data_IF_763859971188
#
_entry.id   IF_763859971188
#
_cell.length_a   1.000
_cell.length_b   1.000
_cell.length_c   1.000
_cell.angle_alpha   90.00
_cell.angle_beta   90.00
_cell.angle_gamma   90.00
#
_symmetry.space_group_name_H-M   'P 1'
#
loop_
_entity.id
_entity.type
_entity.pdbx_description
1 polymer ?
#
# COMPACT_ATOMS: atom_id res chain seq x y z
N UNK A 1 24.45 -3.87 18.04
CA UNK A 1 24.73 -4.12 16.44
C UNK A 1 26.45 -4.40 16.36
N UNK A 2 27.05 -5.42 16.42
CA UNK A 2 28.54 -5.59 16.65
C UNK A 2 28.96 -5.47 15.22
N UNK A 3 29.89 -4.28 15.97
CA UNK A 3 31.25 -3.62 14.46
C UNK A 3 32.18 -4.68 14.18
N UNK A 4 31.44 -5.47 13.35
CA UNK A 4 32.32 -6.20 12.54
C UNK A 4 33.72 -5.49 12.29
N UNK A 5 34.97 -6.01 12.96
CA UNK A 5 36.22 -5.27 12.78
C UNK A 5 37.02 -5.70 11.39
N UNK A 6 36.54 -4.18 10.59
CA UNK A 6 37.40 -4.97 8.99
C UNK A 6 38.91 -5.06 9.66
N UNK A 7 39.18 -6.29 8.69
CA UNK A 7 40.35 -6.93 8.88
C UNK A 7 40.81 -5.84 7.75
N UNK A 8 42.37 -4.95 8.36
CA UNK A 8 43.19 -4.40 7.38
C UNK A 8 44.09 -5.26 6.39
N UNK A 9 43.96 -5.24 5.25
CA UNK A 9 44.49 -5.56 4.12
C UNK A 9 46.11 -6.01 4.46
N UNK A 10 46.71 -5.27 5.38
CA UNK A 10 48.22 -5.67 5.95
C UNK A 10 48.04 -6.61 6.55
N UNK A 11 47.25 -7.07 7.66
CA UNK A 11 47.26 -7.74 8.58
C UNK A 11 46.99 -9.42 7.78
N UNK A 12 46.50 -9.40 6.90
CA UNK A 12 46.48 -10.56 5.82
C UNK A 12 47.57 -10.88 5.75
N UNK A 13 47.89 -9.76 4.72
CA UNK A 13 49.77 -10.07 4.34
C UNK A 13 50.62 -10.68 5.17
N UNK A 14 50.69 -9.94 6.77
CA UNK A 14 51.08 -10.50 7.70
C UNK A 14 51.11 -12.07 7.71
N UNK A 15 49.82 -12.66 8.58
CA UNK A 15 49.34 -13.88 8.32
C UNK A 15 50.24 -14.67 7.30
N UNK A 16 49.90 -14.39 6.24
CA UNK A 16 50.20 -15.03 4.72
C UNK A 16 52.26 -15.23 5.01
N UNK A 17 52.51 -13.87 5.05
CA UNK A 17 54.77 -13.78 5.25
C UNK A 17 54.51 -15.02 6.67
N UNK A 18 53.61 -15.15 7.29
CA UNK A 18 53.95 -15.52 8.49
C UNK A 18 53.75 -17.18 8.19
N UNK A 19 52.81 -17.74 7.43
CA UNK A 19 52.83 -19.02 7.06
C UNK A 19 53.69 -19.80 5.85
N UNK A 20 54.19 -18.37 5.21
CA UNK A 20 55.47 -18.82 4.40
C UNK A 20 56.76 -19.18 4.67
N UNK A 21 56.99 -18.11 5.90
CA UNK A 21 58.03 -18.44 7.43
C UNK A 21 58.25 -19.64 7.36
N UNK A 22 57.47 -20.00 8.92
CA UNK A 22 56.64 -21.23 9.37
C UNK A 22 57.16 -22.66 7.99
N UNK A 23 56.34 -22.77 6.88
CA UNK A 23 56.13 -23.92 5.81
C UNK A 23 57.78 -23.73 5.53
N UNK A 24 58.36 -22.70 5.05
CA UNK A 24 59.95 -22.56 4.04
C UNK A 24 60.59 -23.74 5.66
N UNK A 25 60.89 -22.94 6.99
CA UNK A 25 61.37 -23.46 8.28
C UNK A 25 61.31 -24.63 8.48
N UNK A 26 60.12 -25.52 8.26
CA UNK A 26 59.34 -26.86 8.17
C UNK A 26 60.06 -27.50 7.34
N UNK A 27 60.36 -27.34 5.71
CA UNK A 27 60.98 -27.90 4.68
C UNK A 27 62.51 -27.96 4.98
N UNK A 28 63.11 -26.51 5.18
CA UNK A 28 64.66 -26.50 5.17
C UNK A 28 64.96 -27.14 6.72
N UNK A 29 64.03 -27.64 7.49
CA UNK A 29 64.30 -28.56 9.01
C UNK A 29 64.39 -30.10 8.62
N UNK A 30 63.84 -30.27 7.73
CA UNK A 30 63.27 -31.71 7.13
C UNK A 30 64.11 -31.96 6.29
N UNK A 31 65.01 -31.19 5.50
CA UNK A 31 65.55 -31.15 4.61
C UNK A 31 67.14 -32.18 4.38
N UNK A 32 67.29 -32.84 6.02
CA UNK A 32 68.57 -33.60 5.83
C UNK A 32 68.48 -35.34 6.14
N UNK A 33 66.46 -35.06 6.81
CA UNK A 33 65.84 -36.19 7.20
C UNK A 33 64.76 -37.47 5.71
N UNK A 34 64.65 -36.21 4.76
CA UNK A 34 63.94 -36.58 3.66
C UNK A 34 65.22 -37.10 2.75
N UNK A 35 64.55 -38.47 1.66
CA UNK A 35 65.35 -39.35 0.47
C UNK A 35 65.73 -38.08 -0.09
N UNK A 36 66.46 -38.24 -1.12
CA UNK A 36 66.61 -36.84 -2.01
C UNK A 36 65.85 -37.20 -3.22
N UNK A 37 65.10 -38.18 -3.05
CA UNK A 37 63.96 -38.30 -4.52
C UNK A 37 62.24 -37.92 -4.04
N UNK A 38 62.07 -37.42 -3.22
CA UNK A 38 60.91 -36.89 -2.12
C UNK A 38 60.79 -35.64 -2.18
N UNK A 39 61.93 -35.04 -2.44
CA UNK A 39 62.06 -33.15 -2.36
C UNK A 39 61.26 -32.33 -2.91
N UNK A 40 61.56 -32.64 -4.23
CA UNK A 40 60.46 -31.69 -5.07
C UNK A 40 58.86 -32.15 -5.36
N UNK A 41 58.54 -33.47 -5.31
CA UNK A 41 57.03 -33.39 -5.39
C UNK A 41 56.47 -33.30 -4.10
N UNK A 42 56.99 -32.76 -2.63
CA UNK A 42 56.68 -31.93 -1.45
C UNK A 42 56.50 -30.86 -1.62
N UNK A 43 57.62 -30.07 -2.11
CA UNK A 43 57.64 -28.56 -2.47
C UNK A 43 56.64 -28.33 -3.78
N UNK A 44 56.30 -29.01 -4.73
CA UNK A 44 54.99 -28.81 -5.74
C UNK A 44 53.25 -28.81 -4.91
N UNK A 45 53.69 -30.00 -4.33
CA UNK A 45 52.39 -29.82 -3.10
C UNK A 45 51.94 -28.62 -2.25
N UNK A 46 52.81 -28.16 -1.65
CA UNK A 46 52.97 -27.18 -0.76
C UNK A 46 52.73 -25.74 -1.49
N UNK A 47 53.74 -25.76 -2.76
CA UNK A 47 53.01 -24.65 -3.27
C UNK A 47 51.81 -24.33 -4.31
N UNK A 48 51.41 -25.52 -4.38
CA UNK A 48 50.39 -25.50 -4.93
C UNK A 48 49.07 -25.18 -4.13
N UNK A 49 49.16 -25.49 -2.46
CA UNK A 49 48.37 -25.16 -2.29
C UNK A 49 48.16 -23.49 -1.27
N UNK A 50 49.45 -23.36 -1.46
CA UNK A 50 49.86 -21.70 -1.10
C UNK A 50 48.95 -21.08 -1.80
N UNK A 51 49.06 -21.37 -3.43
CA UNK A 51 48.57 -20.54 -4.59
C UNK A 51 47.15 -20.46 -4.02
N UNK A 52 46.39 -21.82 -4.39
CA UNK A 52 45.28 -22.49 -4.04
C UNK A 52 44.55 -21.53 -2.76
N UNK A 53 44.85 -21.40 -1.73
CA UNK A 53 44.49 -20.57 -0.44
C UNK A 53 44.78 -19.20 -1.22
N UNK A 54 45.91 -18.03 -1.60
CA UNK A 54 45.88 -16.95 -2.50
C UNK A 54 44.81 -16.75 -3.03
N UNK A 55 44.79 -17.64 -4.28
CA UNK A 55 43.46 -17.17 -5.36
C UNK A 55 42.29 -17.61 -4.67
N UNK A 56 42.02 -18.49 -3.51
CA UNK A 56 40.45 -18.43 -2.51
C UNK A 56 40.28 -16.36 -1.67
N UNK A 57 41.34 -16.32 -0.76
CA UNK A 57 41.73 -15.09 -0.32
C UNK A 57 41.22 -14.03 -1.20
N UNK A 58 42.14 -14.01 -2.63
CA UNK A 58 41.44 -12.97 -3.30
C UNK A 58 40.29 -12.86 -4.23
N UNK A 59 39.59 -14.09 -4.17
CA UNK A 59 38.13 -14.51 -4.28
C UNK A 59 37.32 -13.92 -3.25
N UNK A 60 37.67 -13.91 -2.39
CA UNK A 60 36.75 -13.70 -0.85
C UNK A 60 36.98 -11.93 -0.49
N UNK A 61 38.42 -11.45 -0.44
CA UNK A 61 39.02 -10.39 -0.21
C UNK A 61 38.75 -9.15 -0.95
N UNK A 62 38.47 -9.79 -2.70
CA UNK A 62 37.88 -8.61 -3.99
C UNK A 62 37.08 -9.19 -4.05
N UNK A 63 35.59 -9.36 -3.80
CA UNK A 63 34.46 -9.73 -4.17
C UNK A 63 34.46 -8.77 -5.51
N UNK A 64 33.56 -9.14 -6.80
CA UNK A 64 33.80 -8.04 -7.83
C UNK A 64 33.00 -6.73 -7.00
N UNK A 65 33.42 -5.58 -7.07
CA UNK A 65 32.93 -4.10 -6.90
C UNK A 65 31.70 -4.40 -7.47
N UNK A 66 31.55 -4.71 -8.40
CA UNK A 66 30.14 -5.11 -9.73
C UNK A 66 29.38 -5.51 -8.90
N UNK A 67 29.33 -6.94 -7.78
CA UNK A 67 28.41 -7.96 -7.62
C UNK A 67 27.88 -7.01 -6.22
N UNK A 68 28.18 -6.42 -5.49
CA UNK A 68 27.88 -5.38 -3.91
C UNK A 68 27.25 -4.63 -4.92
N UNK A 69 26.95 -3.80 -5.82
CA UNK A 69 26.60 -3.03 -6.13
C UNK A 69 25.16 -3.48 -6.88
N UNK A 70 25.29 -4.65 -7.54
CA UNK A 70 24.19 -5.62 -8.11
C UNK A 70 23.15 -5.27 -6.98
N UNK A 71 23.53 -6.34 -5.79
CA UNK A 71 22.87 -7.06 -4.53
C UNK A 71 22.30 -5.65 -4.14
N UNK A 72 22.92 -4.38 -3.84
CA UNK A 72 22.73 -3.32 -3.01
C UNK A 72 21.47 -3.33 -4.29
N UNK A 73 21.65 -2.69 -5.26
CA UNK A 73 20.50 -2.69 -5.98
C UNK A 73 19.24 -3.37 -6.19
N UNK A 74 19.29 -4.51 -6.14
CA UNK A 74 18.22 -5.97 -6.34
C UNK A 74 17.63 -5.70 -4.87
N UNK A 75 18.30 -5.23 -3.69
CA UNK A 75 17.96 -5.15 -1.99
C UNK A 75 17.54 -3.88 -1.65
N UNK A 76 17.48 -2.68 -2.50
CA UNK A 76 16.76 -0.95 -2.54
C UNK A 76 15.53 -1.66 -3.42
N UNK A 77 15.28 -2.25 -4.44
CA UNK A 77 14.68 -2.33 -6.01
C UNK A 77 13.08 -3.22 -4.92
N UNK A 78 13.46 -4.70 -3.79
CA UNK A 78 13.06 -5.58 -3.37
C UNK A 78 12.11 -4.72 -1.95
N UNK A 79 12.75 -3.47 -1.36
CA UNK A 79 12.76 -2.39 -0.42
C UNK A 79 11.27 -1.71 -1.11
N UNK A 80 11.22 -0.90 -1.62
CA UNK A 80 10.84 -0.14 -2.32
C UNK A 80 9.52 -0.92 -3.25
N UNK A 81 10.02 -1.99 -3.89
CA UNK A 81 8.45 -3.08 -3.88
C UNK A 81 7.53 -2.81 -2.48
N UNK A 82 8.10 -3.27 -1.53
CA UNK A 82 7.54 -3.64 -0.34
C UNK A 82 6.86 -2.08 -0.08
N UNK A 83 7.53 -1.05 0.36
CA UNK A 83 6.81 0.05 0.75
C UNK A 83 5.46 0.47 -0.67
N UNK A 84 5.87 0.56 -1.54
CA UNK A 84 4.79 0.64 -2.33
C UNK A 84 3.76 -0.28 -2.47
N UNK A 85 4.12 -2.15 -2.17
CA UNK A 85 2.65 -2.90 -1.39
C UNK A 85 2.23 -1.94 -0.44
N UNK A 86 2.92 -1.63 0.72
CA UNK A 86 2.26 -1.33 1.69
C UNK A 86 1.17 -0.30 1.67
N UNK A 87 1.82 1.05 1.16
CA UNK A 87 0.97 1.85 0.84
C UNK A 87 -0.03 1.72 -0.02
N UNK A 88 -0.21 0.84 -0.83
CA UNK A 88 -1.42 0.44 -1.56
C UNK A 88 -2.50 -0.76 -0.71
N UNK A 89 -1.83 -1.68 0.29
CA UNK A 89 -2.50 -2.10 1.02
C UNK A 89 -3.09 -1.43 2.25
N UNK A 90 -2.38 -0.18 2.07
CA UNK A 90 -3.25 0.92 3.22
C UNK A 90 -4.67 1.49 2.96
N UNK A 91 -4.00 1.83 0.83
CA UNK A 91 -5.12 3.04 0.62
C UNK A 91 -6.24 2.21 0.37
N UNK A 92 -5.99 0.70 -0.21
CA UNK A 92 -7.37 -0.27 -0.55
C UNK A 92 -8.25 -1.14 0.54
N UNK A 93 -7.84 -0.71 2.19
CA UNK A 93 -8.44 -0.52 3.35
C UNK A 93 -9.16 0.79 3.74
N UNK A 94 -8.96 1.57 3.34
CA UNK A 94 -9.33 2.70 3.65
C UNK A 94 -10.47 3.18 2.75
N UNK A 95 -10.27 2.23 1.44
CA UNK A 95 -11.76 2.14 0.25
C UNK A 95 -12.55 1.53 0.75
N UNK A 96 -11.92 0.14 1.17
CA UNK A 96 -12.90 -0.25 1.93
C UNK A 96 -13.78 -0.27 2.80
N UNK A 97 -12.83 0.69 3.58
CA UNK A 97 -13.90 1.46 5.08
C UNK A 97 -14.59 2.01 4.73
N UNK A 98 -14.58 3.05 3.73
CA UNK A 98 -15.55 4.06 3.00
C UNK A 98 -16.51 3.62 2.51
N UNK A 99 -16.25 2.16 1.82
CA UNK A 99 -17.40 1.99 0.85
C UNK A 99 -18.32 1.23 1.76
N UNK A 100 -18.04 0.82 3.26
CA UNK A 100 -18.73 0.42 4.26
C UNK A 100 -19.44 1.62 4.76
N UNK A 101 -18.85 2.23 5.33
CA UNK A 101 -19.15 3.65 5.96
C UNK A 101 -20.38 4.61 4.82
N UNK A 102 -20.06 4.33 3.66
CA UNK A 102 -21.09 4.88 2.48
C UNK A 102 -22.28 4.00 2.56
N UNK A 103 -22.39 2.64 2.74
CA UNK A 103 -23.34 1.75 3.27
C UNK A 103 -24.23 2.27 4.41
N UNK A 104 -23.60 1.89 5.46
CA UNK A 104 -23.97 2.44 6.93
C UNK A 104 -24.93 3.67 6.72
N UNK A 105 -23.83 4.46 6.31
CA UNK A 105 -24.95 5.77 5.63
C UNK A 105 -26.17 5.84 4.91
N UNK A 106 -26.47 5.13 3.67
CA UNK A 106 -27.06 5.26 2.65
C UNK A 106 -28.69 4.37 3.84
N UNK A 107 -28.32 3.17 4.77
CA UNK A 107 -29.21 2.81 5.42
C UNK A 107 -29.68 3.92 6.50
N UNK A 108 -28.93 4.48 6.77
CA UNK A 108 -29.23 5.40 8.00
C UNK A 108 -30.07 6.38 7.44
N UNK A 109 -29.96 6.77 6.25
CA UNK A 109 -30.61 7.69 5.41
C UNK A 109 -32.17 7.28 4.75
N UNK A 110 -32.03 5.93 4.61
CA UNK A 110 -33.45 5.59 3.96
C UNK A 110 -34.27 5.07 5.29
N UNK A 111 -33.53 4.95 6.62
CA UNK A 111 -34.17 4.53 7.97
C UNK A 111 -34.95 6.21 8.35
N UNK A 112 -34.24 7.17 8.37
CA UNK A 112 -34.63 8.05 8.98
C UNK A 112 -35.22 8.77 8.02
N UNK A 113 -35.61 8.76 6.98
CA UNK A 113 -36.30 9.40 5.58
C UNK A 113 -37.46 8.68 5.27
N UNK A 114 -37.46 7.12 5.95
CA UNK A 114 -38.45 6.64 5.78
C UNK A 114 -39.44 6.27 6.67
N UNK A 115 -39.60 7.65 8.04
CA UNK A 115 -40.14 6.93 9.02
C UNK A 115 -41.11 8.49 9.37
N UNK A 116 -42.00 8.50 9.63
CA UNK A 116 -43.02 9.36 9.37
C UNK A 116 -42.62 10.01 10.92
N UNK A 117 -41.13 9.83 11.60
CA UNK A 117 -41.00 10.65 12.80
C UNK A 117 -40.29 11.51 12.89
N UNK A 118 -39.50 12.63 13.37
CA UNK A 118 -38.10 13.45 13.23
C UNK A 118 -36.91 12.29 13.27
N UNK A 119 -35.99 12.65 12.98
CA UNK A 119 -34.93 11.66 13.26
C UNK A 119 -33.92 12.11 15.00
N UNK A 120 -34.12 10.95 15.50
CA UNK A 120 -33.66 10.83 17.26
C UNK A 120 -32.22 11.43 17.36
N UNK A 121 -32.10 11.99 18.49
CA UNK A 121 -30.90 12.40 19.21
C UNK A 121 -29.03 11.51 18.59
N UNK A 122 -29.63 9.93 18.99
CA UNK A 122 -28.57 8.78 18.61
C UNK A 122 -28.31 8.98 17.06
N UNK A 123 -29.64 8.79 15.77
CA UNK A 123 -29.19 9.06 14.76
C UNK A 123 -28.46 10.62 14.01
N UNK A 124 -28.97 11.18 14.70
CA UNK A 124 -27.47 12.91 14.22
C UNK A 124 -26.42 12.53 15.14
N UNK A 125 -26.53 11.76 15.61
CA UNK A 125 -25.14 11.68 16.66
C UNK A 125 -24.12 10.62 15.53
N UNK A 126 -24.77 9.46 15.31
CA UNK A 126 -24.50 8.70 14.26
C UNK A 126 -23.66 9.00 13.09
N UNK A 127 -24.83 10.25 12.01
CA UNK A 127 -24.60 11.01 11.36
C UNK A 127 -23.52 11.94 11.25
N UNK A 128 -23.51 12.30 12.76
CA UNK A 128 -22.07 13.06 12.79
C UNK A 128 -20.87 12.53 12.75
N UNK A 129 -20.83 11.08 13.36
CA UNK A 129 -19.44 10.30 13.40
C UNK A 129 -19.28 9.86 11.83
N UNK A 130 -20.15 9.64 11.05
CA UNK A 130 -20.05 9.02 10.24
C UNK A 130 -19.58 10.24 8.79
N UNK A 131 -20.30 11.44 8.92
CA UNK A 131 -19.89 12.74 8.49
C UNK A 131 -18.20 13.27 8.57
N UNK A 132 -18.39 13.40 9.70
CA UNK A 132 -16.92 13.65 10.34
C UNK A 132 -15.68 12.70 9.48
N UNK A 133 -16.17 11.62 9.57
CA UNK A 133 -15.34 10.41 9.19
C UNK A 133 -14.84 10.56 7.70
N UNK A 134 -15.81 10.84 7.01
CA UNK A 134 -15.42 11.05 5.22
C UNK A 134 -15.17 12.33 4.89
N UNK A 135 -15.11 13.43 6.01
CA UNK A 135 -14.10 14.62 5.72
C UNK A 135 -12.81 14.41 5.81
N UNK A 136 -12.28 13.83 6.78
CA UNK A 136 -11.54 13.04 7.63
C UNK A 136 -10.68 12.45 6.54
N UNK A 137 -11.23 11.47 5.43
CA UNK A 137 -10.57 10.63 4.98
C UNK A 137 -11.03 11.08 3.59
N UNK A 138 -11.35 11.53 2.91
CA UNK A 138 -11.49 12.60 1.30
C UNK A 138 -10.53 12.51 0.87
N UNK A 139 -9.00 13.19 1.46
CA UNK A 139 -7.73 13.83 0.80
C UNK A 139 -7.63 11.98 -0.03
N UNK A 140 -7.34 10.60 1.24
CA UNK A 140 -6.87 9.84 0.11
C UNK A 140 -8.27 9.14 -0.54
N UNK A 141 -9.17 9.32 -0.99
CA UNK A 141 -10.36 8.30 -1.51
C UNK A 141 -10.56 9.13 -2.81
N UNK A 142 -10.97 10.26 -2.69
CA UNK A 142 -11.27 11.50 -3.93
C UNK A 142 -10.48 11.66 -5.36
N UNK A 143 -9.05 11.21 -5.06
CA UNK A 143 -7.84 11.17 -6.13
C UNK A 143 -8.18 9.90 -6.90
N UNK A 144 -8.84 8.64 -6.24
CA UNK A 144 -8.88 7.09 -6.77
C UNK A 144 -10.29 7.13 -7.33
N UNK A 145 -11.41 8.04 -6.76
CA UNK A 145 -12.39 8.19 -7.22
C UNK A 145 -12.46 8.74 -8.53
N UNK A 146 -11.66 10.12 -8.53
CA UNK A 146 -11.93 10.07 -9.91
C UNK A 146 -11.19 9.87 -10.85
N UNK A 147 -9.87 9.06 -10.76
CA UNK A 147 -9.27 8.14 -11.62
C UNK A 147 -10.41 6.97 -11.85
N UNK A 148 -10.91 6.54 -11.36
CA UNK A 148 -12.49 5.43 -11.36
C UNK A 148 -13.24 6.08 -12.36
N UNK A 149 -13.43 7.00 -11.87
CA UNK A 149 -14.56 8.12 -12.90
C UNK A 149 -14.18 8.13 -14.14
N UNK A 150 -12.98 8.85 -14.36
CA UNK A 150 -12.39 8.91 -15.70
C UNK A 150 -12.19 6.99 -16.55
N UNK A 151 -11.90 6.56 -16.08
CA UNK A 151 -11.57 5.14 -16.86
C UNK A 151 -12.68 4.10 -16.96
N UNK A 152 -14.17 4.57 -16.26
CA UNK A 152 -15.52 3.85 -16.01
C UNK A 152 -15.96 4.57 -17.11
N UNK A 153 -16.74 3.06 -17.90
CA UNK A 153 -17.36 3.69 -19.32
C UNK A 153 -19.09 4.06 -18.55
N UNK A 154 -19.75 4.69 -19.15
CA UNK A 154 -20.75 5.33 -18.43
C UNK A 154 -21.88 4.40 -18.44
N UNK A 155 -22.84 4.33 -17.35
CA UNK A 155 -23.76 3.77 -17.59
C UNK A 155 -25.09 4.13 -18.29
N UNK A 156 -25.56 2.97 -18.39
CA UNK A 156 -27.01 3.55 -19.22
C UNK A 156 -28.04 4.65 -18.89
N UNK A 157 -28.31 4.35 -17.12
CA UNK A 157 -29.06 5.35 -16.65
C UNK A 157 -28.13 6.96 -16.57
N UNK A 158 -26.95 6.61 -17.00
CA UNK A 158 -26.37 8.33 -17.04
C UNK A 158 -26.57 9.14 -17.98
N UNK A 159 -26.80 8.24 -19.29
CA UNK A 159 -27.23 8.69 -20.58
C UNK A 159 -28.87 9.35 -20.96
N UNK A 160 -30.06 9.30 -19.66
CA UNK A 160 -31.50 9.72 -19.66
C UNK A 160 -31.11 10.71 -19.67
N UNK A 161 -32.32 11.89 -20.42
CA UNK A 161 -32.52 13.14 -20.18
C UNK A 161 -33.55 13.29 -19.55
N UNK A 162 -33.44 12.71 -17.82
CA UNK A 162 -34.62 13.35 -17.29
C UNK A 162 -34.50 14.34 -15.83
N UNK A 163 -35.22 14.58 -16.04
CA UNK A 163 -35.80 16.31 -15.43
C UNK A 163 -35.97 15.46 -13.47
N UNK A 164 -35.66 14.56 -12.80
CA UNK A 164 -36.16 14.07 -11.42
C UNK A 164 -35.20 14.45 -10.84
N UNK A 165 -35.52 14.61 -9.67
CA UNK A 165 -34.48 15.00 -8.35
C UNK A 165 -33.28 13.84 -8.37
N UNK A 166 -33.94 12.67 -8.38
CA UNK A 166 -33.04 11.98 -8.42
C UNK A 166 -32.26 11.63 -9.64
N UNK A 167 -32.29 12.77 -10.80
CA UNK A 167 -31.14 12.34 -12.01
C UNK A 167 -30.68 13.58 -11.80
N UNK A 168 -30.49 14.76 -10.82
CA UNK A 168 -30.12 16.17 -10.68
C UNK A 168 -28.69 15.55 -9.42
N UNK A 169 -29.40 14.99 -8.51
CA UNK A 169 -28.82 14.42 -7.63
C UNK A 169 -27.63 13.52 -7.57
N UNK A 170 -27.39 11.86 -8.49
CA UNK A 170 -27.06 11.19 -9.29
C UNK A 170 -25.96 12.23 -10.19
N UNK A 171 -26.30 13.07 -11.31
CA UNK A 171 -25.61 13.49 -12.39
C UNK A 171 -24.06 14.93 -11.51
N UNK A 172 -24.89 14.88 -10.15
CA UNK A 172 -23.73 15.76 -9.05
C UNK A 172 -22.85 15.03 -8.98
N UNK A 173 -23.29 13.77 -7.90
CA UNK A 173 -22.53 12.93 -7.31
C UNK A 173 -21.70 11.84 -8.21
N UNK A 174 -21.78 11.88 -9.76
CA UNK A 174 -21.33 10.98 -9.88
C UNK A 174 -19.43 11.07 -10.10
N UNK A 175 -19.09 12.86 -10.32
CA UNK A 175 -18.06 13.34 -10.25
C UNK A 175 -17.53 13.67 -8.77
N UNK A 176 -18.23 13.73 -8.02
CA UNK A 176 -17.74 13.76 -6.35
C UNK A 176 -18.46 13.56 -5.68
N UNK A 177 -18.52 12.05 -5.28
CA UNK A 177 -19.65 11.31 -4.58
C UNK A 177 -20.17 11.66 -3.00
N UNK A 178 -19.39 12.05 -2.38
CA UNK A 178 -19.36 13.09 -0.97
C UNK A 178 -19.56 14.60 -1.06
N UNK A 179 -19.80 14.70 -2.66
CA UNK A 179 -20.72 16.49 -2.73
C UNK A 179 -21.81 17.03 -1.79
N UNK A 180 -22.43 15.78 -2.12
CA UNK A 180 -24.10 15.46 -1.52
C UNK A 180 -23.76 15.42 0.02
N UNK A 181 -22.76 15.73 0.64
CA UNK A 181 -23.09 15.32 2.47
C UNK A 181 -21.93 16.08 3.03
N UNK A 182 -20.90 16.68 2.22
CA UNK A 182 -20.50 17.82 3.17
C UNK A 182 -21.25 19.47 3.57
N UNK A 183 -22.13 19.87 3.17
CA UNK A 183 -23.00 21.02 3.18
C UNK A 183 -23.66 20.94 4.12
N UNK A 184 -24.83 19.50 4.70
CA UNK A 184 -26.08 19.25 5.85
C UNK A 184 -25.11 18.98 7.09
N UNK A 185 -25.30 20.09 7.61
CA UNK A 185 -24.69 19.51 8.89
C UNK A 185 -25.52 18.78 10.01
N UNK A 186 -26.77 18.62 9.70
CA UNK A 186 -27.61 17.06 10.24
C UNK A 186 -28.41 16.69 9.63
N UNK A 187 -29.21 15.14 9.79
CA UNK A 187 -29.90 14.72 9.13
C UNK A 187 -31.37 15.33 8.78
N UNK A 188 -32.02 16.18 9.27
CA UNK A 188 -32.23 17.14 9.66
C UNK A 188 -32.30 18.71 8.21
N UNK A 189 -31.30 18.86 8.21
CA UNK A 189 -30.99 19.94 7.35
C UNK A 189 -30.57 19.00 5.94
N UNK A 190 -30.38 17.54 5.77
CA UNK A 190 -29.96 16.68 4.84
C UNK A 190 -31.28 16.60 4.16
N UNK A 191 -32.64 16.31 4.94
CA UNK A 191 -33.85 16.08 4.53
C UNK A 191 -34.62 17.44 3.76
N UNK A 192 -34.52 18.04 4.50
CA UNK A 192 -34.64 19.32 3.43
C UNK A 192 -34.17 20.23 2.69
N UNK A 193 -32.62 19.68 2.33
CA UNK A 193 -32.67 19.79 1.32
C UNK A 193 -32.43 18.65 0.09
N UNK A 194 -32.95 17.73 0.25
CA UNK A 194 -33.24 16.79 -0.42
C UNK A 194 -35.46 16.73 -1.18
N UNK A 195 -35.54 17.75 -0.20
CA UNK A 195 -37.18 18.40 -0.64
C UNK A 195 -37.88 17.09 -0.05
N UNK A 196 -37.07 16.21 1.12
CA UNK A 196 -38.01 15.36 1.83
C UNK A 196 -39.06 16.09 2.47
N UNK A 197 -38.41 16.36 3.45
CA UNK A 197 -39.20 17.70 4.13
C UNK A 197 -39.29 19.13 3.53
N UNK A 198 -40.50 19.62 3.65
CA UNK A 198 -40.64 21.09 2.91
C UNK A 198 -40.34 22.11 3.47
N UNK A 199 -39.71 22.01 5.59
CA UNK A 199 -39.46 23.40 5.91
C UNK A 199 -38.68 22.41 7.28
N UNK A 200 -38.28 23.66 8.00
CA UNK A 200 -37.65 23.43 9.51
C UNK A 200 -38.57 23.17 10.34
N UNK A 201 -39.94 23.40 10.32
CA UNK A 201 -40.92 23.50 11.18
C UNK A 201 -41.76 22.67 11.44
N UNK A 202 -41.94 21.71 10.48
CA UNK A 202 -43.04 20.15 10.51
C UNK A 202 -41.83 19.35 9.74
N UNK A 203 -42.08 18.01 10.73
CA UNK A 203 -41.52 16.69 9.73
C UNK A 203 -42.61 15.73 9.34
N UNK A 204 -42.81 16.41 8.13
CA UNK A 204 -43.97 15.44 7.03
C UNK A 204 -43.36 15.46 5.58
N UNK A 205 -43.09 14.00 5.31
CA UNK A 205 -42.01 13.58 4.25
C UNK A 205 -43.55 13.53 3.39
N UNK A 206 -42.48 13.13 1.90
CA UNK A 206 -42.61 13.14 0.87
C UNK A 206 -43.01 11.65 0.09
N UNK A 207 -43.86 10.80 0.05
CA UNK A 207 -43.31 9.19 0.14
C UNK A 207 -42.70 9.21 -1.30
N UNK A 208 -43.08 10.05 -2.49
CA UNK A 208 -42.84 10.04 -3.96
C UNK A 208 -41.09 10.48 -3.72
N UNK A 209 -40.96 11.44 -3.01
CA UNK A 209 -39.36 11.76 -3.11
C UNK A 209 -38.57 10.60 -1.56
N UNK A 210 -38.72 10.24 -0.84
CA UNK A 210 -38.59 9.25 -0.48
C UNK A 210 -38.24 7.33 -1.58
N UNK A 211 -39.08 7.90 -1.84
CA UNK A 211 -38.93 6.90 -3.09
C UNK A 211 -38.15 6.91 -4.17
N UNK A 212 -37.73 8.31 -4.34
CA UNK A 212 -36.81 8.66 -5.27
C UNK A 212 -34.84 8.40 -4.43
N UNK A 213 -35.06 9.03 -3.19
CA UNK A 213 -33.82 9.13 -2.65
C UNK A 213 -33.62 7.32 -2.22
N UNK A 214 -34.43 6.59 -2.31
CA UNK A 214 -34.05 5.00 -1.79
C UNK A 214 -33.76 4.59 -3.54
N UNK A 215 -33.96 4.84 -4.51
CA UNK A 215 -33.62 4.52 -5.80
C UNK A 215 -32.37 5.07 -5.79
N UNK A 216 -31.99 6.30 -5.53
CA UNK A 216 -30.39 7.17 -5.31
C UNK A 216 -29.52 6.14 -4.86
N UNK A 217 -29.95 5.72 -3.43
CA UNK A 217 -28.71 5.32 -2.72
C UNK A 217 -28.57 3.85 -3.29
N UNK A 218 -29.42 3.38 -3.76
CA UNK A 218 -29.58 1.93 -4.52
C UNK A 218 -28.67 1.97 -5.86
N UNK A 219 -28.22 3.15 -6.69
CA UNK A 219 -28.09 3.12 -8.05
C UNK A 219 -26.50 3.71 -7.50
N UNK A 220 -26.24 4.18 -6.58
CA UNK A 220 -25.06 4.87 -5.97
C UNK A 220 -23.82 3.64 -4.91
N UNK A 221 -24.95 2.30 -4.52
CA UNK A 221 -24.25 1.68 -3.85
C UNK A 221 -23.82 0.21 -4.97
N UNK A 222 -24.57 0.32 -6.41
CA UNK A 222 -23.59 -0.24 -7.08
C UNK A 222 -22.56 0.18 -7.62
N UNK A 223 -22.40 1.97 -8.04
CA UNK A 223 -20.89 2.34 -8.31
C UNK A 223 -20.11 2.08 -7.31
N UNK A 224 -19.88 2.15 -6.22
CA UNK A 224 -19.49 2.26 -4.66
C UNK A 224 -18.72 0.82 -5.02
N UNK A 225 -19.78 -0.25 -4.94
CA UNK A 225 -19.21 -1.57 -5.25
C UNK A 225 -18.52 -1.88 -6.57
N UNK A 226 -18.48 -1.35 -7.96
CA UNK A 226 -17.70 -1.42 -8.82
C UNK A 226 -16.45 -0.66 -8.65
N UNK A 227 -16.45 0.70 -8.18
CA UNK A 227 -15.07 1.25 -7.35
C UNK A 227 -14.17 0.45 -6.39
N UNK A 228 -14.71 -0.26 -5.85
CA UNK A 228 -14.06 -1.13 -4.60
C UNK A 228 -13.65 -2.03 -5.87
N UNK A 229 -14.35 -2.43 -6.71
CA UNK A 229 -13.73 -4.07 -7.18
C UNK A 229 -12.67 -3.17 -8.19
N UNK A 230 -12.81 -1.75 -8.94
CA UNK A 230 -11.93 -1.65 -9.66
C UNK A 230 -10.65 -1.14 -8.76
N UNK A 231 -10.37 -0.70 -7.73
CA UNK A 231 -9.25 -0.19 -6.37
C UNK A 231 -8.69 -1.73 -6.93
N UNK A 232 -9.15 -2.82 -6.82
CA UNK A 232 -8.47 -4.46 -6.22
C UNK A 232 -7.60 -4.35 -7.23
N UNK A 233 -7.96 -4.31 -8.82
CA UNK A 233 -7.03 -3.96 -9.65
C UNK A 233 -5.57 -3.41 -10.17
N UNK A 234 -5.55 -2.42 -9.14
CA UNK A 234 -4.15 -1.96 -9.29
C UNK A 234 -3.57 -2.14 -8.39
#
# INVERSE_FOLDING_TARGET
MNSMRQIEPWQILTILVTILGTATGLVLGLRDSLPAGLYPPIIIILVSLLVGCFVWLMVITNPPRHAYTYIRKALESRRERKRQEQRWQRHLRIIEEWARKWLELGDLIVQVMGCDNEPTPIQEEEFSTLHQWFIKNRPEVVPAWRRFHDQRTPMAHENYPDKSLADNVLKRNWTDPFSFFYQPLSLWRLAVELEVVPTFETWTQSEDVVSQIRYVVTILSELVSEFVTWSKRW
#
